data_IF_314519815895
#
_entry.id   IF_314519815895
#
_cell.length_a   1.000
_cell.length_b   1.000
_cell.length_c   1.000
_cell.angle_alpha   90.00
_cell.angle_beta   90.00
_cell.angle_gamma   90.00
#
_symmetry.space_group_name_H-M   'P 1'
#
loop_
_entity.id
_entity.type
_entity.pdbx_description
1 polymer ?
#
# COMPACT_ATOMS: atom_id res chain seq x y z
N UNK A 1 0.45 0.64 -21.78
CA UNK A 1 1.32 1.32 -21.05
C UNK A 1 2.93 0.93 -21.02
N UNK A 2 3.50 2.29 -21.20
CA UNK A 2 5.02 2.30 -21.60
C UNK A 2 5.71 1.23 -22.82
N UNK A 3 4.89 0.87 -23.79
CA UNK A 3 5.17 0.18 -24.69
C UNK A 3 5.84 0.94 -26.33
N UNK A 4 5.79 2.59 -26.04
CA UNK A 4 5.98 3.91 -26.49
C UNK A 4 7.32 3.90 -26.15
N UNK A 5 8.56 4.46 -27.50
CA UNK A 5 9.73 4.58 -27.22
C UNK A 5 10.26 5.70 -26.55
N UNK A 6 9.33 6.16 -26.43
CA UNK A 6 9.27 7.69 -24.99
C UNK A 6 10.03 7.25 -24.07
N UNK A 7 9.33 5.65 -23.70
CA UNK A 7 9.62 5.16 -22.02
C UNK A 7 11.39 4.26 -22.49
N UNK A 8 11.66 4.63 -23.05
CA UNK A 8 13.14 3.66 -23.44
C UNK A 8 14.21 4.04 -22.80
N UNK A 9 14.90 3.21 -21.67
CA UNK A 9 16.02 3.65 -21.19
C UNK A 9 15.29 4.88 -20.13
N UNK A 10 13.83 4.72 -19.61
CA UNK A 10 13.89 5.65 -18.48
C UNK A 10 13.45 4.66 -17.52
N UNK A 11 13.40 5.49 -15.84
CA UNK A 11 12.97 4.88 -14.78
C UNK A 11 11.91 5.41 -14.12
N UNK A 12 10.72 5.14 -13.82
CA UNK A 12 10.14 5.30 -13.42
C UNK A 12 9.37 5.29 -11.80
N UNK A 13 9.42 6.10 -10.78
CA UNK A 13 8.37 5.76 -9.69
C UNK A 13 7.16 5.31 -9.75
N UNK A 14 6.58 4.07 -9.61
CA UNK A 14 4.78 4.59 -9.88
C UNK A 14 4.22 3.99 -8.51
N UNK A 15 3.14 4.97 -7.72
CA UNK A 15 2.82 4.94 -7.41
C UNK A 15 0.98 5.57 -7.07
N UNK A 16 0.34 5.55 -6.30
CA UNK A 16 -0.54 6.36 -6.22
C UNK A 16 -0.54 7.07 -4.98
N UNK A 17 -1.55 7.88 -4.28
CA UNK A 17 -1.42 9.11 -3.21
C UNK A 17 -1.13 8.17 -2.20
N UNK A 18 -0.20 7.88 -1.07
CA UNK A 18 0.01 7.57 0.16
C UNK A 18 -1.02 7.78 1.18
N UNK A 19 -0.89 6.35 1.82
CA UNK A 19 -2.23 6.36 2.95
C UNK A 19 -1.62 5.77 4.30
N UNK A 20 -2.16 6.45 5.07
CA UNK A 20 -1.95 5.96 6.57
C UNK A 20 -2.34 4.47 6.58
N UNK A 21 -2.05 3.82 7.88
CA UNK A 21 -2.61 2.50 8.22
C UNK A 21 -4.06 2.37 8.75
N UNK A 22 -4.13 3.44 9.11
CA UNK A 22 -5.88 4.08 9.78
C UNK A 22 -6.55 4.47 9.09
N UNK A 23 -5.96 5.35 7.65
CA UNK A 23 -7.12 5.09 6.31
C UNK A 23 -7.18 4.26 5.57
N UNK A 24 -6.41 2.97 5.38
CA UNK A 24 -6.70 1.57 5.26
C UNK A 24 -7.33 0.96 6.23
N UNK A 25 -7.65 1.17 7.17
CA UNK A 25 -8.99 0.76 8.18
C UNK A 25 -10.00 1.24 7.50
N UNK A 26 -10.37 2.30 7.72
CA UNK A 26 -11.79 3.29 7.40
C UNK A 26 -11.93 2.91 5.75
N UNK A 27 -11.24 3.02 4.95
CA UNK A 27 -11.44 1.87 3.05
C UNK A 27 -11.91 0.75 3.54
N UNK A 28 -11.49 -0.38 4.16
CA UNK A 28 -11.69 -1.48 4.74
C UNK A 28 -13.38 -1.87 5.49
N UNK A 29 -13.14 -0.83 6.23
CA UNK A 29 -14.51 -0.56 6.75
C UNK A 29 -15.68 -0.64 6.17
N UNK A 30 -15.52 0.45 5.38
CA UNK A 30 -16.85 0.87 4.36
C UNK A 30 -16.44 0.24 3.14
N UNK A 31 -15.57 -0.82 2.81
CA UNK A 31 -15.73 -1.09 1.48
C UNK A 31 -16.70 -2.59 2.00
N UNK A 32 -16.96 -3.32 3.32
CA UNK A 32 -16.89 -4.44 3.68
C UNK A 32 -17.69 -4.35 4.52
N UNK A 33 -18.00 -3.63 4.94
CA UNK A 33 -19.19 -3.30 6.23
C UNK A 33 -18.32 -3.94 7.80
N UNK A 34 -16.94 -3.94 8.00
CA UNK A 34 -16.38 -4.14 8.61
C UNK A 34 -16.33 -3.14 9.90
N UNK A 35 -15.07 -3.78 11.19
CA UNK A 35 -15.37 -2.63 12.32
C UNK A 35 -13.80 -3.27 13.07
N UNK A 36 -12.86 -3.01 12.15
CA UNK A 36 -11.36 -2.96 12.12
C UNK A 36 -11.21 -1.67 13.22
N UNK A 37 -9.93 -1.95 13.81
CA UNK A 37 -9.52 -0.69 14.40
C UNK A 37 -7.92 -0.61 14.01
N UNK A 38 -7.08 0.39 13.75
CA UNK A 38 -5.89 -0.02 13.59
C UNK A 38 -5.23 0.31 15.47
N UNK A 39 -4.47 -0.62 15.15
CA UNK A 39 -3.64 -0.77 17.11
C UNK A 39 -2.14 -0.56 16.40
N UNK A 40 -1.44 0.84 16.56
CA UNK A 40 -0.37 1.05 16.01
C UNK A 40 0.84 0.32 17.29
N UNK A 41 1.88 -0.50 17.12
CA UNK A 41 2.67 -1.55 17.52
C UNK A 41 4.19 -0.94 17.58
N UNK A 42 5.34 -0.99 18.56
CA UNK A 42 6.65 -1.10 18.06
C UNK A 42 7.29 -1.76 16.57
N UNK A 43 8.14 -1.46 16.71
CA UNK A 43 9.01 -2.57 15.58
C UNK A 43 9.33 -3.34 16.00
N UNK A 44 9.91 -3.58 17.38
CA UNK A 44 10.22 -4.76 17.62
C UNK A 44 9.06 -6.09 18.18
N UNK A 45 8.09 -5.07 18.39
CA UNK A 45 6.92 -5.82 18.54
C UNK A 45 5.89 -6.33 17.75
N UNK A 46 6.31 -5.69 16.74
CA UNK A 46 5.68 -6.43 15.27
C UNK A 46 6.70 -7.23 14.65
N UNK A 47 7.92 -7.09 14.88
CA UNK A 47 8.95 -8.15 14.18
C UNK A 47 8.49 -9.33 14.84
N UNK A 48 8.44 -9.12 16.20
CA UNK A 48 8.29 -10.38 17.09
C UNK A 48 6.76 -11.47 16.61
N UNK A 49 6.17 -10.48 16.57
CA UNK A 49 4.38 -10.99 16.04
C UNK A 49 4.65 -11.50 14.67
N UNK A 50 5.49 -11.10 13.92
CA UNK A 50 5.77 -11.63 12.36
C UNK A 50 6.57 -12.65 12.33
N UNK A 51 7.89 -12.61 13.63
CA UNK A 51 8.89 -13.98 13.12
C UNK A 51 7.76 -15.40 14.12
N UNK A 52 7.12 -14.71 15.12
CA UNK A 52 6.37 -15.97 15.53
C UNK A 52 5.17 -16.88 14.98
N UNK A 53 4.49 -15.88 14.12
CA UNK A 53 3.74 -16.40 13.00
C UNK A 53 4.32 -16.54 11.65
N UNK A 54 5.22 -16.47 10.96
CA UNK A 54 6.04 -16.69 9.58
C UNK A 54 6.88 -17.12 9.82
N UNK A 55 8.07 -17.50 10.49
CA UNK A 55 9.08 -17.99 10.63
C UNK A 55 10.34 -16.74 10.61
N UNK A 56 11.46 -17.15 10.72
CA UNK A 56 12.66 -15.56 10.94
C UNK A 56 13.35 -15.34 10.35
N UNK A 57 12.75 -15.74 8.64
CA UNK A 57 12.82 -15.46 7.26
C UNK A 57 11.57 -14.44 6.70
N UNK A 58 10.24 -14.99 6.70
CA UNK A 58 9.60 -13.87 6.14
C UNK A 58 8.98 -13.06 7.20
N UNK A 59 9.37 -12.76 8.74
CA UNK A 59 8.77 -12.24 9.64
C UNK A 59 9.85 -10.88 9.41
N UNK A 60 11.07 -11.29 9.39
CA UNK A 60 12.04 -10.19 9.11
C UNK A 60 11.87 -9.35 7.99
N UNK A 61 11.48 -10.03 7.10
CA UNK A 61 11.22 -9.44 5.46
C UNK A 61 9.80 -8.20 5.83
N UNK A 62 8.96 -9.13 6.46
CA UNK A 62 8.07 -8.21 6.85
C UNK A 62 8.26 -7.08 7.80
N UNK A 63 8.17 -7.32 8.65
CA UNK A 63 8.69 -6.33 9.83
C UNK A 63 9.72 -5.42 9.47
N UNK A 64 10.56 -5.35 8.47
CA UNK A 64 11.51 -4.84 7.49
C UNK A 64 10.80 -3.57 6.55
N UNK A 65 9.70 -4.06 5.93
CA UNK A 65 9.24 -3.53 5.11
C UNK A 65 8.37 -2.18 5.84
N UNK A 66 7.73 -2.79 6.95
CA UNK A 66 6.35 -1.75 7.48
C UNK A 66 7.51 -0.82 8.38
N UNK A 67 8.91 -1.56 8.91
CA UNK A 67 10.01 -0.26 9.48
C UNK A 67 10.31 1.13 8.43
N UNK A 68 10.64 0.06 7.34
CA UNK A 68 11.01 1.01 6.22
C UNK A 68 9.87 2.32 5.78
N UNK A 69 8.51 1.74 5.64
CA UNK A 69 7.35 2.54 5.57
C UNK A 69 7.08 3.65 6.70
N UNK A 70 7.34 3.10 8.07
CA UNK A 70 7.51 4.07 9.47
C UNK A 70 8.83 5.42 8.93
N UNK A 71 9.79 4.57 8.88
CA UNK A 71 10.86 5.39 8.32
C UNK A 71 10.96 6.54 7.25
N UNK A 72 9.86 6.62 6.15
CA UNK A 72 9.68 7.26 5.25
C UNK A 72 10.33 6.49 3.84
N UNK A 73 11.05 5.63 4.25
CA UNK A 73 11.53 4.77 2.69
C UNK A 73 10.54 4.93 1.60
N UNK A 74 9.54 4.89 1.33
CA UNK A 74 8.52 4.96 0.20
C UNK A 74 7.67 6.44 0.25
N UNK A 75 8.30 7.21 0.70
CA UNK A 75 7.49 9.01 0.73
C UNK A 75 8.64 9.70 -0.13
N UNK A 76 8.33 9.44 -1.49
CA UNK A 76 8.87 10.00 -2.70
C UNK A 76 8.36 10.00 -3.91
N UNK A 77 8.15 11.42 -4.52
CA UNK A 77 7.68 11.92 -5.55
C UNK A 77 7.28 10.74 -6.67
N UNK A 78 6.06 10.55 -7.41
CA UNK A 78 5.63 9.46 -8.03
C UNK A 78 5.65 10.16 -9.95
N UNK A 79 5.99 9.79 -10.34
CA UNK A 79 5.90 9.67 -11.57
C UNK A 79 4.51 9.11 -12.24
N UNK A 80 4.10 8.14 -11.78
CA UNK A 80 2.53 7.79 -12.46
C UNK A 80 2.16 8.99 -13.98
N UNK A 81 1.60 10.12 -13.70
CA UNK A 81 1.32 10.88 -14.63
C UNK A 81 2.10 10.99 -15.78
N UNK A 82 3.47 11.13 -15.52
CA UNK A 82 4.49 11.60 -16.81
C UNK A 82 4.52 10.07 -17.59
N UNK A 83 3.95 8.90 -16.88
CA UNK A 83 4.56 7.25 -17.58
C UNK A 83 3.15 7.01 -18.22
N UNK A 84 1.79 7.43 -17.58
CA UNK A 84 0.94 6.77 -17.90
C UNK A 84 -0.16 7.67 -18.79
N UNK A 85 0.22 9.19 -18.63
CA UNK A 85 -0.62 10.50 -19.33
C UNK A 85 -1.87 10.38 -18.79
N UNK A 86 -2.27 9.69 -17.70
CA UNK A 86 -3.46 10.17 -16.97
C UNK A 86 -3.04 9.89 -15.15
N UNK A 87 -4.21 10.37 -14.67
CA UNK A 87 -3.77 10.18 -12.74
C UNK A 87 -3.86 9.12 -12.73
N UNK A 88 -3.43 8.52 -11.67
CA UNK A 88 -3.41 7.38 -10.45
C UNK A 88 -4.90 7.18 -10.24
N UNK A 89 -5.50 5.99 -9.84
CA UNK A 89 -7.00 5.47 -9.40
C UNK A 89 -6.74 5.63 -7.94
N UNK A 90 -8.06 6.91 -7.46
CA UNK A 90 -7.87 6.72 -6.23
C UNK A 90 -8.18 6.03 -5.25
N UNK A 91 -7.69 5.90 -4.25
CA UNK A 91 -8.47 5.09 -2.98
C UNK A 91 -9.63 4.78 -2.73
N UNK A 92 -10.08 6.15 -2.81
CA UNK A 92 -11.61 5.65 -3.05
C UNK A 92 -12.21 5.46 -4.15
N UNK A 93 -12.14 5.75 -5.40
CA UNK A 93 -12.84 4.73 -6.27
C UNK A 93 -12.30 3.60 -6.38
N UNK A 94 -11.09 2.84 -5.81
CA UNK A 94 -11.08 1.71 -6.05
C UNK A 94 -11.58 0.96 -4.77
N UNK A 95 -11.69 1.52 -3.74
CA UNK A 95 -12.78 1.08 -2.68
C UNK A 95 -14.16 0.81 -2.89
N UNK A 96 -14.40 1.44 -3.56
CA UNK A 96 -16.06 1.68 -3.92
C UNK A 96 -16.61 0.72 -4.85
N UNK A 97 -15.31 0.57 -6.09
CA UNK A 97 -15.71 -0.53 -7.06
C UNK A 97 -15.26 -2.07 -6.08
N UNK A 98 -14.78 -2.78 -5.02
CA UNK A 98 -14.81 -3.48 -4.26
C UNK A 98 -16.36 -3.93 -3.81
N UNK A 99 -16.97 -2.78 -3.14
CA UNK A 99 -18.34 -3.17 -2.77
C UNK A 99 -19.27 -3.34 -3.64
N UNK A 100 -19.26 -3.32 -4.56
CA UNK A 100 -20.17 -3.52 -5.96
C UNK A 100 -19.86 -5.49 -6.02
N UNK A 101 -18.69 -5.96 -5.99
CA UNK A 101 -18.65 -7.19 -5.98
C UNK A 101 -18.96 -8.23 -4.61
N UNK A 102 -18.73 -7.18 -3.30
CA UNK A 102 -18.83 -8.17 -2.41
C UNK A 102 -20.57 -8.52 -1.92
N UNK A 103 -21.14 -8.04 -2.50
CA UNK A 103 -22.56 -8.61 -2.74
C UNK A 103 -23.18 -9.57 -3.80
N UNK A 104 -22.74 -10.58 -3.91
CA UNK A 104 -23.27 -11.71 -4.83
C UNK A 104 -23.57 -13.30 -4.05
#
# INVERSE_FOLDING_TARGET
MLTESKHDGQTYNLHGQAITQQQLADYLNAAFGTNLSYRAMSVDEYRKDRVDELGEFLGNIIAGIYEGIRNGAVDNPSDFLAAAGREHQTRQTYFDQLKTHAVT
#
